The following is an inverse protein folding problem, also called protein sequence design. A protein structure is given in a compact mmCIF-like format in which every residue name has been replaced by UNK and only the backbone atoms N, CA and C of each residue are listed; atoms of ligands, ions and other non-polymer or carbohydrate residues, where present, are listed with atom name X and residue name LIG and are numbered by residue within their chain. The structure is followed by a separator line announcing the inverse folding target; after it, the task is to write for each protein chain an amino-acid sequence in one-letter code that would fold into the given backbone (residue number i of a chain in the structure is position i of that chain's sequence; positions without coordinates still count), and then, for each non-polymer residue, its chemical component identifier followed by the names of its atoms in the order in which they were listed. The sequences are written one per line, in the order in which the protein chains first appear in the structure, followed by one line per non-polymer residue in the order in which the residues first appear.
data_IF_266950211311
#
_entry.id   IF_266950211311
#
_cell.length_a   1.000
_cell.length_b   1.000
_cell.length_c   1.000
_cell.angle_alpha   90.00
_cell.angle_beta   90.00
_cell.angle_gamma   90.00
#
_symmetry.space_group_name_H-M   'P 1'
#
loop_
_entity.id
_entity.type
_entity.pdbx_description
1 polymer ?
#
# COMPACT_ATOMS: atom_id res chain seq x y z
N UNK A 1 9.22 16.93 17.94
CA UNK A 1 8.47 16.90 17.49
C UNK A 1 7.96 15.26 16.93
N UNK A 2 6.89 15.11 17.50
CA UNK A 2 6.79 13.24 16.00
C UNK A 2 6.24 13.95 14.61
N UNK A 3 6.54 13.15 14.09
CA UNK A 3 5.62 13.73 12.40
C UNK A 3 4.36 12.84 12.47
N UNK A 4 3.57 13.61 11.42
CA UNK A 4 1.96 12.96 11.15
C UNK A 4 2.40 11.76 10.63
N UNK A 5 0.96 10.92 11.61
CA UNK A 5 1.40 9.55 10.72
C UNK A 5 1.41 9.60 8.81
N UNK A 6 2.04 8.92 8.38
CA UNK A 6 1.25 8.47 6.79
C UNK A 6 0.07 7.69 6.91
N UNK A 7 -0.75 8.51 6.15
CA UNK A 7 -2.05 7.86 5.81
C UNK A 7 -2.00 6.77 4.72
N UNK A 8 -1.97 5.66 4.65
CA UNK A 8 -2.73 4.69 3.71
C UNK A 8 -4.01 4.48 3.89
N UNK A 9 -4.15 4.53 2.49
CA UNK A 9 -5.73 3.37 2.75
C UNK A 9 -6.02 2.91 1.29
N UNK A 10 -6.44 1.91 1.45
CA UNK A 10 -6.30 0.90 0.42
C UNK A 10 -8.16 0.23 0.28
N UNK A 11 -8.61 0.70 -0.99
CA UNK A 11 -9.95 0.38 -1.65
C UNK A 11 -9.54 -1.25 -1.98
N UNK A 12 -10.24 -1.91 -1.89
CA UNK A 12 -10.08 -3.09 -2.15
C UNK A 12 -11.58 -4.22 -2.03
N UNK A 13 -11.83 -4.86 -3.07
CA UNK A 13 -13.53 -6.00 -2.92
C UNK A 13 -13.75 -6.48 -2.00
N UNK A 14 -14.56 -6.98 -1.25
CA UNK A 14 -14.76 -7.94 -0.10
C UNK A 14 -15.86 -8.98 -1.02
N UNK A 15 -15.02 -10.34 -1.10
CA UNK A 15 -13.73 -10.49 -0.02
C UNK A 15 -12.81 -10.20 -1.55
N UNK A 16 -11.66 -10.11 -0.91
CA UNK A 16 -10.27 -9.67 -1.79
C UNK A 16 -10.10 -11.20 -2.53
N UNK A 17 -10.27 -10.95 -3.94
CA UNK A 17 -9.66 -11.61 -4.99
C UNK A 17 -8.75 -11.50 -5.95
N UNK A 18 -7.71 -11.68 -6.64
CA UNK A 18 -6.37 -11.26 -7.57
C UNK A 18 -6.13 -9.84 -7.18
N UNK A 19 -6.20 -8.85 -7.86
CA UNK A 19 -5.48 -7.71 -7.12
C UNK A 19 -5.45 -7.41 -5.97
N UNK A 20 -6.92 -7.45 -5.42
CA UNK A 20 -7.25 -7.51 -4.15
C UNK A 20 -6.52 -7.74 -2.83
N UNK A 21 -6.08 -9.28 -2.98
CA UNK A 21 -5.91 -9.86 -2.48
C UNK A 21 -3.77 -9.56 -2.31
N UNK A 22 -3.42 -8.99 -3.04
CA UNK A 22 -2.04 -8.41 -3.10
C UNK A 22 -2.08 -7.25 -2.39
N UNK A 23 -2.91 -6.16 -1.95
CA UNK A 23 -3.33 -5.50 -1.67
C UNK A 23 -3.32 -5.47 0.23
N UNK A 24 -3.88 -6.17 0.33
CA UNK A 24 -4.24 -6.69 1.89
C UNK A 24 -3.24 -7.42 2.04
N UNK A 25 -2.39 -7.98 1.36
CA UNK A 25 -1.08 -9.02 1.96
C UNK A 25 0.04 -7.93 2.13
N UNK A 26 0.09 -6.93 1.52
CA UNK A 26 1.55 -5.86 1.67
C UNK A 26 0.88 -5.05 2.98
N UNK A 27 0.21 -4.79 3.68
CA UNK A 27 -0.69 -4.42 4.75
C UNK A 27 1.05 -4.79 6.22
N UNK A 28 0.93 -6.11 6.29
CA UNK A 28 1.45 -6.81 7.21
C UNK A 28 2.76 -6.38 7.18
N UNK A 29 3.36 -6.27 5.68
CA UNK A 29 4.82 -6.19 5.54
C UNK A 29 5.51 -4.44 5.97
N UNK A 30 3.84 -3.38 5.87
CA UNK A 30 3.97 -2.45 5.40
C UNK A 30 4.10 -1.50 7.37
N UNK A 31 3.26 -2.34 7.92
CA UNK A 31 3.30 -2.42 9.62
C UNK A 31 4.69 -2.74 9.94
N UNK A 32 5.16 -3.89 9.82
CA UNK A 32 6.15 -4.42 10.16
C UNK A 32 7.71 -3.35 9.93
N UNK A 33 7.42 -2.85 8.59
CA UNK A 33 8.89 -1.80 8.08
C UNK A 33 8.79 -0.37 8.67
N UNK A 34 7.74 -0.02 9.04
CA UNK A 34 7.34 1.48 9.37
C UNK A 34 6.36 1.74 10.17
N UNK A 35 7.20 2.55 11.22
CA UNK A 35 6.48 2.95 12.53
C UNK A 35 5.70 4.11 12.67
N UNK A 36 5.54 4.72 11.58
CA UNK A 36 4.56 5.84 11.34
C UNK A 36 3.40 5.73 10.67
N UNK A 37 3.34 4.57 10.10
CA UNK A 37 2.02 4.51 9.08
C UNK A 37 0.61 4.18 9.53
N UNK A 38 -0.60 4.76 9.02
CA UNK A 38 -2.02 4.71 9.57
C UNK A 38 -2.68 3.54 8.48
N UNK A 39 -2.92 2.91 8.45
CA UNK A 39 -3.66 1.94 7.31
C UNK A 39 -5.03 2.01 7.40
N UNK A 40 -6.00 2.29 6.64
CA UNK A 40 -7.43 2.29 6.27
C UNK A 40 -7.69 0.95 5.12
N UNK A 41 -8.50 0.21 5.31
CA UNK A 41 -9.09 -1.03 4.27
C UNK A 41 -10.15 -0.69 4.58
N UNK A 42 -10.53 -0.01 3.13
CA UNK A 42 -12.00 0.36 2.67
C UNK A 42 -12.59 -0.70 1.37
N UNK A 43 -14.04 -1.55 1.99
CA UNK A 43 -14.66 -1.75 0.77
C UNK A 43 -14.80 -1.29 -0.56
N UNK A 44 -14.52 -1.49 -1.50
CA UNK A 44 -14.92 -0.93 -2.92
C UNK A 44 -16.66 -0.27 -2.85
N UNK A 45 -17.04 -0.66 -2.40
CA UNK A 45 -18.34 -0.43 -2.02
C UNK A 45 -18.50 1.17 -1.36
N UNK A 46 -17.84 1.08 -0.09
CA UNK A 46 -17.51 2.45 0.62
C UNK A 46 -16.62 3.86 -0.02
N UNK A 47 -16.23 3.37 -1.46
CA UNK A 47 -14.80 4.46 -1.61
C UNK A 47 -15.72 5.84 -1.86
N UNK A 48 -14.68 6.66 -1.61
CA UNK A 48 -14.77 8.24 -1.69
C UNK A 48 -14.99 8.36 -2.68
N UNK A 49 -15.95 9.51 -3.24
CA UNK A 49 -15.73 9.94 -4.51
C UNK A 49 -14.52 10.34 -5.41
N UNK A 50 -13.63 10.68 -5.25
CA UNK A 50 -12.81 11.28 -5.59
C UNK A 50 -11.68 9.79 -5.76
N UNK A 51 -11.73 8.68 -4.93
CA UNK A 51 -11.37 6.95 -5.10
C UNK A 51 -10.92 6.98 -6.70
N UNK A 52 -10.26 6.31 -6.87
CA UNK A 52 -10.22 5.26 -8.23
C UNK A 52 -10.92 4.76 -8.45
N UNK A 53 -11.71 4.51 -9.75
CA UNK A 53 -12.34 3.31 -10.35
C UNK A 53 -11.67 1.72 -10.06
N UNK A 54 -11.82 1.34 -8.98
CA UNK A 54 -11.22 -0.08 -9.00
C UNK A 54 -10.79 -0.51 -7.52
N UNK A 55 -9.75 -1.97 -7.38
CA UNK A 55 -9.12 -2.24 -5.98
C UNK A 55 -7.58 -0.41 -6.11
N UNK A 56 -7.43 0.07 -5.27
CA UNK A 56 -6.69 0.93 -5.31
C UNK A 56 -5.84 1.04 -4.36
N UNK A 57 -4.33 1.56 -4.06
CA UNK A 57 -3.70 2.10 -2.85
C UNK A 57 -3.85 3.86 -3.12
N UNK A 58 -3.89 4.32 -1.74
CA UNK A 58 -3.48 5.71 -2.04
C UNK A 58 -2.65 6.48 -0.59
N UNK A 59 -1.35 6.87 -0.53
CA UNK A 59 -0.78 7.22 0.40
C UNK A 59 -0.66 8.79 0.16
N UNK A 60 -1.34 9.51 1.48
CA UNK A 60 -1.50 10.73 2.28
C UNK A 60 -2.52 11.30 0.53
N UNK A 61 -3.64 10.51 0.50
CA UNK A 61 -4.32 11.15 -0.70
C UNK A 61 -3.98 11.09 -2.16
N UNK A 62 -2.52 10.63 -2.69
CA UNK A 62 -2.41 10.29 -3.65
C UNK A 62 -2.52 8.91 -4.16
N UNK A 63 -2.96 8.60 -5.32
CA UNK A 63 -3.06 7.30 -5.97
C UNK A 63 -1.51 6.79 -6.65
N UNK A 64 -1.19 6.19 -5.58
CA UNK A 64 0.37 5.41 -6.06
C UNK A 64 0.38 4.20 -7.08
N UNK A 65 -0.98 3.32 -8.02
CA UNK A 65 -0.95 3.06 -8.78
C UNK A 65 -0.35 3.35 -10.61
N UNK A 66 0.70 2.83 -11.04
CA UNK A 66 1.42 3.09 -12.26
C UNK A 66 0.33 3.19 -13.52
N UNK A 67 0.37 4.24 -14.02
CA UNK A 67 -0.14 4.51 -15.01
C UNK A 67 -0.16 3.41 -16.23
N UNK A 68 0.58 2.60 -16.06
CA UNK A 68 0.94 1.43 -17.75
C UNK A 68 0.87 0.59 -16.74
N UNK A 69 0.95 -0.03 -15.67
CA UNK A 69 0.77 -1.22 -15.04
C UNK A 69 -0.35 -2.11 -13.80
N UNK A 70 -0.80 -2.74 -13.85
CA UNK A 70 -1.62 -3.82 -12.72
C UNK A 70 -1.40 -3.54 -11.72
N UNK A 71 0.01 -3.48 -10.96
CA UNK A 71 0.25 -3.52 -9.87
C UNK A 71 1.40 -2.75 -9.70
N UNK A 72 1.52 -2.41 -8.15
CA UNK A 72 2.98 -1.70 -7.63
C UNK A 72 3.76 -2.48 -7.14
N UNK A 73 4.88 -1.64 -7.87
CA UNK A 73 6.25 -2.98 -7.93
C UNK A 73 6.46 -2.30 -6.17
N UNK A 74 7.52 -3.47 -5.56
CA UNK A 74 7.54 -3.18 -4.03
C UNK A 74 8.67 -1.71 -4.26
N UNK A 75 9.69 -1.59 -5.12
CA UNK A 75 10.20 -0.16 -4.69
C UNK A 75 9.32 1.21 -5.17
N UNK A 76 8.30 0.57 -5.77
CA UNK A 76 7.53 2.31 -5.93
C UNK A 76 6.64 2.22 -4.47
N UNK A 77 6.42 1.28 -3.66
CA UNK A 77 5.67 1.27 -2.99
C UNK A 77 6.42 2.07 -1.34
N UNK A 78 8.24 1.16 -1.94
CA UNK A 78 8.54 1.90 -0.47
C UNK A 78 9.20 3.32 -1.50
N UNK A 79 9.20 4.04 -2.02
CA UNK A 79 9.65 5.33 -2.69
C UNK A 79 8.34 6.01 -2.48
N UNK A 80 7.17 5.60 -2.59
CA UNK A 80 6.19 6.57 -2.20
C UNK A 80 5.46 6.56 -0.82
N UNK A 81 6.07 5.77 -0.25
CA UNK A 81 5.96 5.67 1.58
C UNK A 81 6.95 6.70 2.26
N UNK A 82 8.20 6.34 1.61
CA UNK A 82 9.29 7.46 2.19
C UNK A 82 8.99 8.60 1.55
N UNK A 83 8.77 8.88 0.38
CA UNK A 83 8.14 10.63 -0.13
C UNK A 83 7.45 11.08 1.09
N UNK A 84 6.39 10.31 1.24
CA UNK A 84 5.02 10.50 1.77
C UNK A 84 5.84 11.09 3.44
N UNK A 85 6.64 10.62 3.68
CA UNK A 85 7.58 10.79 5.27
C UNK A 85 7.21 9.67 5.98
N UNK A 86 6.97 8.07 5.47
CA UNK A 86 7.00 6.99 6.26
C UNK A 86 8.70 7.03 6.95
N UNK A 87 8.52 6.41 8.30
CA UNK A 87 9.75 6.37 9.06
C UNK A 87 9.96 4.42 8.91
N UNK A 88 11.13 3.80 8.42
CA UNK A 88 11.58 2.68 8.78
C UNK A 88 11.25 2.42 10.68
N UNK A 89 11.41 1.25 11.15
CA UNK A 89 11.76 1.23 12.67
C UNK A 89 13.10 0.45 12.54
N UNK A 90 14.08 1.33 13.68
CA UNK A 90 15.45 1.21 14.22
C UNK A 90 15.96 -0.04 13.55
N UNK A 91 16.82 -0.10 12.71
CA UNK A 91 17.08 -1.27 12.41
C UNK A 91 16.95 -2.09 10.60
N UNK A 92 15.49 -1.71 10.70
CA UNK A 92 14.77 -2.02 9.85
C UNK A 92 15.05 -1.23 8.62
N UNK A 93 15.40 -2.31 7.65
CA UNK A 93 15.67 -1.71 5.99
C UNK A 93 14.51 -2.16 5.09
N UNK A 94 13.47 -1.12 4.44
CA UNK A 94 12.92 -1.73 3.55
C UNK A 94 13.27 -2.45 2.34
N UNK A 95 12.86 -4.11 1.97
CA UNK A 95 13.64 -4.57 1.23
C UNK A 95 12.93 -4.64 -0.18
N UNK A 96 12.64 -4.08 -1.63
CA UNK A 96 11.74 -4.47 -2.31
C UNK A 96 11.72 -5.96 -2.76
N UNK A 97 12.48 -6.45 -2.81
CA UNK A 97 12.05 -8.15 -3.32
C UNK A 97 11.18 -8.50 -2.44
N UNK A 98 11.07 -8.59 -1.12
CA UNK A 98 10.26 -8.92 -0.28
C UNK A 98 8.90 -8.41 -0.30
N UNK A 99 8.78 -7.49 -0.84
CA UNK A 99 7.20 -6.79 -1.45
C UNK A 99 7.05 -7.78 -3.06
N UNK A 100 7.90 -7.19 -3.64
CA UNK A 100 7.61 -8.17 -4.99
C UNK A 100 7.57 -10.11 -4.88
N UNK A 101 7.67 -10.39 -3.85
CA UNK A 101 7.74 -11.89 -3.29
C UNK A 101 5.95 -11.90 -3.19
N UNK A 102 5.66 -11.25 -2.11
CA UNK A 102 3.89 -10.94 -1.95
C UNK A 102 3.19 -10.91 -2.96
N UNK A 103 3.50 -9.96 -3.93
CA UNK A 103 2.95 -9.39 -5.05
C UNK A 103 2.88 -10.54 -5.96
N UNK A 104 3.70 -11.62 -6.31
CA UNK A 104 4.16 -12.33 -7.41
C UNK A 104 2.85 -13.45 -6.77
N UNK A 105 3.23 -14.18 -5.80
CA UNK A 105 1.94 -15.17 -5.06
C UNK A 105 1.09 -14.57 -5.20
N UNK A 106 0.22 -13.44 -4.90
CA UNK A 106 -1.13 -13.24 -5.29
C UNK A 106 -1.59 -13.19 -6.68
N UNK A 107 -0.64 -13.18 -7.74
CA UNK A 107 -0.81 -13.11 -9.50
C UNK A 107 -1.45 -14.74 -9.68
N UNK A 108 -0.44 -15.65 -9.08
CA UNK A 108 -0.39 -16.88 -9.23
C UNK A 108 -1.94 -17.52 -9.22
#
# INVERSE_FOLDING_TARGET
MEKEPVEVKIVTKCPPHGRCKMYSSVVWLIISTFRNVKISIIPSDFRGKDDPDGPCVIVNGEDIEPSNTIYVSGEDFINKLNAAGAIPYDGVSPDASVFDDIIEKCLE
#
